data_IF_766465986654
#
_entry.id   IF_766465986654
#
_cell.length_a   1.000
_cell.length_b   1.000
_cell.length_c   1.000
_cell.angle_alpha   90.00
_cell.angle_beta   90.00
_cell.angle_gamma   90.00
#
_symmetry.space_group_name_H-M   'P 1'
#
loop_
_entity.id
_entity.type
_entity.pdbx_description
1 polymer ?
#
# COMPACT_ATOMS: atom_id res chain seq x y z
N UNK A 1 4.01 -9.18 -1.69
CA UNK A 1 3.82 -9.82 -2.52
C UNK A 1 5.24 -9.03 -3.75
N UNK A 2 5.39 -9.53 -5.03
CA UNK A 2 6.32 -9.73 -5.61
C UNK A 2 5.86 -9.44 -7.40
N UNK A 3 6.39 -8.56 -7.92
CA UNK A 3 6.06 -8.43 -10.16
C UNK A 3 6.76 -9.10 -10.28
N UNK A 4 6.66 -10.14 -11.13
CA UNK A 4 8.03 -10.51 -12.12
C UNK A 4 7.96 -9.97 -13.47
N UNK A 5 9.07 -10.22 -14.06
CA UNK A 5 9.39 -10.01 -15.66
C UNK A 5 9.42 -11.47 -16.51
N UNK A 6 8.47 -11.31 -17.49
CA UNK A 6 8.13 -12.21 -18.92
C UNK A 6 9.30 -12.01 -20.08
N UNK A 7 9.84 -11.10 -19.86
CA UNK A 7 10.86 -11.11 -21.34
C UNK A 7 11.95 -11.73 -21.18
N UNK A 8 12.09 -12.75 -20.57
CA UNK A 8 13.43 -13.31 -20.50
C UNK A 8 12.53 -14.92 -19.34
N UNK A 9 13.29 -16.14 -20.44
CA UNK A 9 12.71 -17.05 -20.63
C UNK A 9 12.94 -18.14 -19.00
N UNK A 10 13.49 -16.93 -18.32
CA UNK A 10 14.22 -17.37 -16.47
C UNK A 10 13.04 -16.27 -15.77
N UNK A 11 11.99 -16.67 -14.83
CA UNK A 11 11.75 -16.16 -14.32
C UNK A 11 12.39 -15.01 -12.95
N UNK A 12 12.88 -13.69 -13.96
CA UNK A 12 13.36 -12.71 -13.40
C UNK A 12 12.54 -11.84 -12.82
N UNK A 13 12.29 -12.04 -11.13
CA UNK A 13 11.41 -11.00 -10.28
C UNK A 13 11.55 -9.10 -10.50
N UNK A 14 10.89 -8.69 -10.65
CA UNK A 14 10.94 -7.22 -11.10
C UNK A 14 11.93 -6.80 -10.07
N UNK A 15 11.95 -7.07 -8.28
CA UNK A 15 12.74 -6.43 -7.89
C UNK A 15 13.94 -7.23 -8.01
N UNK A 16 14.29 -8.06 -8.68
CA UNK A 16 15.73 -8.53 -9.35
C UNK A 16 16.13 -7.35 -10.26
N UNK A 17 15.38 -6.94 -11.50
CA UNK A 17 16.05 -5.92 -12.20
C UNK A 17 16.89 -4.17 -11.63
N UNK A 18 16.22 -3.93 -10.41
CA UNK A 18 17.26 -3.15 -9.87
C UNK A 18 18.64 -3.80 -9.48
N UNK A 19 19.38 -2.90 -9.62
CA UNK A 19 21.19 -3.11 -9.66
C UNK A 19 21.32 -3.62 -8.00
N UNK A 20 22.19 -4.51 -8.22
CA UNK A 20 22.02 -5.52 -7.59
C UNK A 20 22.52 -5.31 -5.93
N UNK A 21 23.06 -3.84 -5.71
CA UNK A 21 23.20 -3.02 -4.24
C UNK A 21 21.71 -2.24 -4.23
N UNK A 22 21.10 -2.38 -4.22
CA UNK A 22 19.62 -2.17 -4.06
C UNK A 22 18.33 -3.24 -4.30
N UNK A 23 19.09 -4.73 -4.56
CA UNK A 23 18.21 -5.65 -4.76
C UNK A 23 17.84 -6.15 -3.48
N UNK A 24 16.84 -5.79 -3.18
CA UNK A 24 16.11 -5.85 -1.67
C UNK A 24 15.05 -7.14 -1.83
N UNK A 25 16.02 -8.45 -1.67
CA UNK A 25 15.29 -9.68 -1.87
C UNK A 25 14.15 -10.02 -0.73
N UNK A 26 14.61 -9.93 0.62
CA UNK A 26 13.37 -10.06 1.09
C UNK A 26 13.41 -9.35 2.48
N UNK A 27 12.29 -8.54 2.48
CA UNK A 27 11.77 -7.79 4.05
C UNK A 27 10.77 -8.87 5.01
N UNK A 28 11.40 -9.85 4.62
CA UNK A 28 10.28 -10.70 5.20
C UNK A 28 10.68 -12.00 6.22
N UNK A 29 12.47 -12.08 5.85
CA UNK A 29 13.32 -13.25 6.73
C UNK A 29 13.03 -14.18 6.26
N UNK A 30 12.00 -14.32 4.80
CA UNK A 30 11.46 -15.93 4.41
C UNK A 30 12.28 -16.01 3.38
N UNK A 31 13.99 -16.23 3.48
CA UNK A 31 14.33 -16.86 2.11
C UNK A 31 13.70 -17.17 1.19
N UNK A 32 13.18 -16.74 0.12
CA UNK A 32 12.86 -17.47 -0.88
C UNK A 32 13.64 -17.99 -1.81
N UNK A 33 13.73 -19.36 -2.25
CA UNK A 33 14.10 -20.11 -2.53
C UNK A 33 13.03 -19.62 -4.25
N UNK A 34 13.87 -19.77 -4.94
CA UNK A 34 12.87 -19.59 -6.50
C UNK A 34 11.71 -20.48 -7.12
N UNK A 35 11.82 -21.72 -6.03
CA UNK A 35 11.27 -22.57 -6.67
C UNK A 35 9.73 -22.62 -5.37
N UNK A 36 10.18 -22.03 -3.71
CA UNK A 36 8.58 -21.65 -2.79
C UNK A 36 8.12 -20.75 -3.54
N UNK A 37 8.63 -19.77 -3.92
CA UNK A 37 7.41 -19.00 -4.56
C UNK A 37 6.22 -19.35 -5.02
N UNK A 38 5.32 -19.52 -4.06
CA UNK A 38 3.75 -20.20 -4.23
C UNK A 38 3.25 -18.85 -4.89
N UNK A 39 2.57 -19.35 -6.33
CA UNK A 39 2.01 -18.61 -7.39
C UNK A 39 1.34 -17.92 -7.36
N UNK A 40 0.54 -17.32 -5.88
CA UNK A 40 -0.31 -16.46 -5.59
C UNK A 40 0.38 -15.17 -5.04
N UNK A 41 1.85 -15.20 -4.72
CA UNK A 41 2.57 -13.94 -4.65
C UNK A 41 3.13 -13.32 -5.53
N UNK A 42 2.81 -13.88 -6.93
CA UNK A 42 3.28 -13.12 -8.04
C UNK A 42 1.91 -12.44 -8.70
N UNK A 43 1.64 -10.93 -9.24
CA UNK A 43 0.62 -10.48 -9.66
C UNK A 43 0.65 -11.34 -11.19
N UNK A 44 -0.33 -11.72 -11.41
CA UNK A 44 -1.08 -11.93 -12.41
C UNK A 44 -0.63 -11.24 -14.16
N UNK A 45 -0.35 -11.24 -15.27
CA UNK A 45 -0.22 -10.18 -16.08
C UNK A 45 -0.99 -10.34 -16.54
N UNK A 46 -2.41 -11.70 -17.06
CA UNK A 46 -3.78 -12.35 -17.81
C UNK A 46 -4.96 -11.76 -17.17
N UNK A 47 -5.61 -11.69 -17.63
CA UNK A 47 -7.01 -11.65 -17.38
C UNK A 47 -7.76 -12.35 -16.63
N UNK A 48 -7.46 -13.45 -17.48
CA UNK A 48 -7.53 -14.89 -16.85
C UNK A 48 -6.99 -15.40 -15.53
N UNK A 49 -5.59 -14.70 -15.51
CA UNK A 49 -4.57 -15.29 -14.04
C UNK A 49 -4.96 -14.29 -12.65
N UNK A 50 -5.75 -12.66 -13.35
CA UNK A 50 -5.87 -11.83 -12.21
C UNK A 50 -7.48 -12.61 -12.00
N UNK A 51 -8.43 -13.17 -12.39
CA UNK A 51 -9.42 -13.40 -12.19
C UNK A 51 -9.22 -14.55 -11.28
N UNK A 52 -8.15 -15.65 -11.59
CA UNK A 52 -8.06 -16.52 -10.45
C UNK A 52 -7.96 -16.10 -9.22
N UNK A 53 -7.25 -15.25 -9.46
CA UNK A 53 -5.67 -14.62 -7.73
C UNK A 53 -6.68 -14.05 -6.64
N UNK A 54 -7.31 -12.97 -7.32
CA UNK A 54 -8.25 -11.99 -6.87
C UNK A 54 -9.79 -11.43 -7.15
N UNK A 55 -10.42 -11.39 -6.36
CA UNK A 55 -11.49 -10.67 -6.31
C UNK A 55 -11.84 -9.19 -5.88
N UNK A 56 -13.19 -8.54 -6.28
CA UNK A 56 -13.32 -7.35 -5.56
C UNK A 56 -14.66 -7.91 -4.74
N UNK A 57 -14.84 -7.53 -3.59
CA UNK A 57 -16.02 -7.60 -2.59
C UNK A 57 -16.09 -6.88 -1.49
N UNK A 58 -17.26 -7.05 -0.62
CA UNK A 58 -17.59 -6.12 0.61
C UNK A 58 -17.06 -6.16 1.82
N UNK A 59 -16.32 -5.28 2.05
CA UNK A 59 -15.63 -4.50 3.48
C UNK A 59 -16.74 -4.59 4.49
N UNK A 60 -17.19 -5.81 5.16
CA UNK A 60 -18.31 -5.62 6.21
C UNK A 60 -17.64 -5.22 7.34
N UNK A 61 -16.39 -4.25 7.47
CA UNK A 61 -16.07 -4.16 8.41
C UNK A 61 -15.48 -2.66 8.63
N UNK A 62 -15.37 -2.07 7.06
CA UNK A 62 -15.86 -0.78 6.88
C UNK A 62 -16.61 0.27 7.24
N UNK A 63 -16.12 1.21 7.84
CA UNK A 63 -17.06 2.32 8.74
C UNK A 63 -17.31 3.50 7.58
N UNK A 64 -16.91 3.78 7.14
CA UNK A 64 -16.91 4.63 5.57
C UNK A 64 -17.71 3.80 5.18
N UNK A 65 -19.29 4.25 4.59
CA UNK A 65 -20.66 3.52 3.57
C UNK A 65 -19.60 4.11 2.54
N UNK A 66 -18.69 4.54 1.37
CA UNK A 66 -18.49 4.90 0.73
C UNK A 66 -16.80 3.95 0.06
N UNK A 67 -16.35 3.73 1.35
CA UNK A 67 -15.39 2.70 1.12
C UNK A 67 -15.38 0.95 1.53
N UNK A 68 -17.03 0.54 1.35
CA UNK A 68 -17.48 -0.77 1.67
C UNK A 68 -16.47 -1.84 0.42
N UNK A 69 -15.77 -1.49 -0.38
CA UNK A 69 -15.35 -2.20 -1.66
C UNK A 69 -13.79 -3.06 -0.92
N UNK A 70 -13.46 -3.88 -1.46
CA UNK A 70 -11.95 -4.06 -0.83
C UNK A 70 -11.21 -5.31 -2.19
N UNK A 71 -10.25 -5.15 -2.81
CA UNK A 71 -9.70 -6.33 -3.53
C UNK A 71 -8.71 -7.13 -2.26
N UNK A 72 -9.23 -8.49 -2.93
CA UNK A 72 -9.50 -9.24 -1.38
C UNK A 72 -8.48 -10.86 -2.50
N UNK A 73 -7.84 -11.68 -1.75
CA UNK A 73 -7.57 -12.86 -2.58
C UNK A 73 -8.36 -13.76 -2.55
N UNK A 74 -8.30 -14.65 -3.78
CA UNK A 74 -9.31 -15.58 -4.20
C UNK A 74 -9.34 -17.11 -3.30
N UNK A 75 -7.69 -17.40 -3.05
CA UNK A 75 -7.53 -18.66 -2.34
C UNK A 75 -5.94 -18.19 -2.08
N UNK A 76 -6.31 -17.58 -0.82
CA UNK A 76 -4.59 -16.76 0.15
C UNK A 76 -4.26 -18.61 0.69
N UNK A 77 -2.80 -18.56 0.40
CA UNK A 77 -2.09 -19.50 0.36
C UNK A 77 -1.69 -20.08 2.06
N UNK A 78 -1.81 -18.92 3.04
CA UNK A 78 -1.23 -19.18 3.92
C UNK A 78 -1.54 -19.97 4.98
N UNK A 79 -2.95 -20.50 5.37
CA UNK A 79 -3.11 -21.24 6.27
C UNK A 79 -4.11 -22.60 5.72
N UNK A 80 -4.07 -23.49 5.88
CA UNK A 80 -4.77 -24.51 6.20
C UNK A 80 -5.80 -24.86 7.14
N UNK A 81 -5.29 -24.14 8.10
CA UNK A 81 -5.70 -24.24 9.32
C UNK A 81 -6.96 -22.61 9.42
N UNK A 82 -6.84 -21.73 8.50
CA UNK A 82 -7.21 -20.54 8.83
C UNK A 82 -8.74 -21.14 8.48
N UNK A 83 -9.66 -20.03 9.47
CA UNK A 83 -11.19 -20.20 9.37
C UNK A 83 -11.29 -19.58 8.02
N UNK A 84 -12.77 -20.41 7.49
CA UNK A 84 -12.94 -20.18 6.43
C UNK A 84 -13.69 -18.52 5.95
N UNK A 85 -13.73 -17.78 7.14
CA UNK A 85 -14.18 -16.41 7.00
C UNK A 85 -13.20 -15.55 7.11
N UNK A 86 -11.84 -15.67 7.06
CA UNK A 86 -10.36 -14.63 7.32
C UNK A 86 -10.68 -14.46 5.42
N UNK A 87 -10.73 -12.67 5.24
CA UNK A 87 -10.61 -12.06 4.07
C UNK A 87 -9.16 -11.32 4.12
N UNK A 88 -8.11 -11.78 3.28
CA UNK A 88 -6.88 -11.09 2.71
C UNK A 88 -7.28 -10.26 1.74
N UNK A 89 -6.77 -9.07 2.21
CA UNK A 89 -6.66 -7.69 1.24
C UNK A 89 -5.33 -7.93 0.40
N UNK A 90 -5.33 -7.65 -1.23
CA UNK A 90 -4.11 -7.70 -1.71
C UNK A 90 -3.60 -6.37 -1.32
N UNK A 91 -2.11 -6.77 -1.32
CA UNK A 91 -1.45 -5.41 -1.02
C UNK A 91 0.43 -6.26 -1.79
N UNK A 92 0.70 -4.84 -2.77
CA UNK A 92 1.33 -5.45 -3.59
C UNK A 92 2.78 -3.97 -2.96
N UNK A 93 3.73 -4.78 -3.54
CA UNK A 93 5.18 -4.15 -2.97
C UNK A 93 5.68 -3.54 -4.20
N UNK A 94 6.27 -2.68 -4.24
CA UNK A 94 6.93 -1.62 -4.64
C UNK A 94 8.17 -0.51 -4.84
N UNK A 95 9.23 -0.89 -5.28
CA UNK A 95 10.19 -1.17 -5.03
C UNK A 95 10.69 0.98 -6.09
N UNK A 96 11.27 1.59 -5.45
CA UNK A 96 11.50 2.80 -6.14
C UNK A 96 12.11 4.14 -5.06
N UNK A 97 12.81 5.39 -5.26
CA UNK A 97 13.28 6.55 -4.90
C UNK A 97 12.11 7.52 -4.06
N UNK A 98 11.72 7.62 -3.01
CA UNK A 98 10.80 8.58 -2.62
C UNK A 98 11.12 10.23 -3.53
N UNK A 99 10.63 10.81 -3.84
CA UNK A 99 10.45 11.59 -4.54
C UNK A 99 10.11 12.77 -3.45
N UNK A 100 8.92 12.88 -3.11
CA UNK A 100 8.32 13.31 -2.05
C UNK A 100 7.47 12.98 -1.07
N UNK A 101 7.03 13.32 0.53
CA UNK A 101 6.65 12.36 1.37
C UNK A 101 5.90 13.47 2.24
N UNK A 102 4.73 12.96 2.98
CA UNK A 102 4.05 13.22 3.98
C UNK A 102 3.52 12.70 4.91
N UNK A 103 4.73 12.13 5.91
CA UNK A 103 4.21 10.90 6.42
C UNK A 103 3.74 11.27 7.91
N UNK A 104 3.99 12.70 8.10
CA UNK A 104 2.97 13.10 9.64
C UNK A 104 2.92 12.41 10.60
N UNK A 105 2.24 11.80 11.60
CA UNK A 105 1.08 11.49 12.15
C UNK A 105 0.03 12.21 12.27
N UNK A 106 -0.23 13.01 11.90
CA UNK A 106 -1.32 14.03 11.48
C UNK A 106 -1.41 14.29 9.79
N UNK A 107 -0.20 14.21 9.18
CA UNK A 107 -0.50 14.31 7.80
C UNK A 107 -0.63 15.78 7.28
N UNK A 108 -1.16 15.83 6.65
CA UNK A 108 -1.27 17.45 6.03
C UNK A 108 -2.26 18.07 6.65
N UNK A 109 -3.05 17.95 7.98
CA UNK A 109 -3.85 18.32 8.27
C UNK A 109 -3.59 19.85 9.31
N UNK A 110 -4.45 20.07 9.73
CA UNK A 110 -4.39 21.46 10.32
C UNK A 110 -5.05 21.71 11.08
N UNK A 111 -5.09 22.89 12.54
CA UNK A 111 -6.55 23.10 13.32
C UNK A 111 -7.06 23.96 12.10
N UNK A 112 -8.46 23.54 12.37
CA UNK A 112 -9.51 24.79 11.60
C UNK A 112 -10.06 23.54 9.97
N UNK A 113 -9.54 23.09 9.33
CA UNK A 113 -9.33 22.01 8.17
C UNK A 113 -10.13 20.61 8.65
N UNK A 114 -10.88 20.34 7.56
CA UNK A 114 -11.66 19.24 7.55
C UNK A 114 -11.14 17.92 7.97
N UNK A 115 -11.04 17.24 9.14
CA UNK A 115 -10.48 16.25 9.34
C UNK A 115 -10.32 14.97 8.24
N UNK A 116 -11.28 14.47 7.16
CA UNK A 116 -11.86 13.56 6.47
C UNK A 116 -10.83 14.45 5.01
N UNK A 117 -10.24 15.06 5.05
CA UNK A 117 -9.39 15.80 3.97
C UNK A 117 -7.70 15.32 4.10
N UNK A 118 -7.60 15.17 5.53
CA UNK A 118 -5.87 15.02 6.02
C UNK A 118 -5.69 13.28 5.19
N UNK A 119 -4.41 13.95 4.80
CA UNK A 119 -3.62 12.72 3.92
C UNK A 119 -1.81 12.65 4.57
N UNK A 120 -1.50 11.41 4.74
CA UNK A 120 -0.46 11.02 4.61
C UNK A 120 -0.02 10.39 3.10
N UNK A 121 1.51 11.03 2.92
CA UNK A 121 1.29 10.58 0.93
C UNK A 121 2.83 10.57 0.89
N UNK A 122 3.44 9.25 0.03
CA UNK A 122 4.31 8.97 -0.74
C UNK A 122 4.26 9.40 -2.10
N UNK A 123 5.11 9.81 -2.70
CA UNK A 123 5.46 9.53 -4.43
C UNK A 123 6.85 8.84 -4.25
N UNK A 124 6.54 8.05 -5.15
CA UNK A 124 7.77 7.08 -5.43
C UNK A 124 8.17 7.35 -7.24
N UNK A 125 9.44 7.32 -6.96
CA UNK A 125 9.96 7.42 -8.66
C UNK A 125 11.12 6.35 -9.05
N UNK A 126 11.19 6.47 -10.28
CA UNK A 126 12.40 5.19 -10.58
C UNK A 126 13.40 5.64 -10.61
N UNK A 127 14.21 6.79 -10.35
CA UNK A 127 15.39 7.10 -10.04
C UNK A 127 16.05 7.47 -11.58
N UNK A 128 17.14 8.20 -11.58
CA UNK A 128 17.89 8.54 -12.97
C UNK A 128 18.43 7.01 -13.46
N UNK A 129 18.05 6.90 -14.86
CA UNK A 129 18.43 5.27 -15.39
C UNK A 129 17.64 4.19 -15.22
N UNK A 130 16.85 4.37 -14.16
CA UNK A 130 15.81 2.96 -13.81
C UNK A 130 14.33 3.22 -14.61
N UNK A 131 14.30 4.17 -15.21
CA UNK A 131 12.57 4.46 -15.55
C UNK A 131 11.87 3.15 -15.92
N UNK A 132 12.84 2.44 -16.78
CA UNK A 132 12.14 0.98 -17.32
C UNK A 132 11.42 -0.27 -16.43
N UNK A 133 12.49 -0.48 -15.22
CA UNK A 133 11.94 -1.21 -13.80
C UNK A 133 11.45 -0.39 -13.18
N UNK A 134 11.00 0.40 -12.98
CA UNK A 134 9.98 1.63 -12.55
C UNK A 134 8.79 1.24 -13.31
N UNK A 135 8.76 1.49 -14.47
CA UNK A 135 7.66 1.68 -15.71
C UNK A 135 6.43 0.23 -15.47
N UNK A 136 7.64 -0.99 -15.11
CA UNK A 136 6.84 -2.21 -15.35
C UNK A 136 5.95 -2.43 -14.12
N UNK A 137 6.03 -1.82 -13.04
CA UNK A 137 5.53 -1.84 -11.29
C UNK A 137 4.13 -0.78 -12.02
N UNK A 138 4.32 0.01 -12.65
CA UNK A 138 3.36 1.09 -13.34
C UNK A 138 2.15 0.33 -14.11
N UNK A 139 2.73 -0.29 -14.85
CA UNK A 139 1.96 -1.41 -15.87
C UNK A 139 1.14 -2.09 -14.92
N UNK A 140 1.89 -2.72 -13.99
CA UNK A 140 1.31 -3.83 -13.37
C UNK A 140 -0.09 -3.55 -12.25
N UNK A 141 0.29 -2.38 -11.66
CA UNK A 141 -0.32 -1.71 -10.80
C UNK A 141 -2.04 -1.02 -11.79
N UNK A 142 -1.42 -0.63 -12.52
CA UNK A 142 -2.46 0.02 -14.04
C UNK A 142 -3.25 -1.28 -14.27
N UNK A 143 -2.77 -2.66 -14.50
CA UNK A 143 -3.51 -3.79 -14.69
C UNK A 143 -4.76 -3.80 -13.63
N UNK A 144 -4.37 -4.19 -12.40
CA UNK A 144 -5.27 -4.25 -11.24
C UNK A 144 -6.08 -3.04 -11.34
N UNK A 145 -5.66 -1.81 -11.36
CA UNK A 145 -6.65 -1.36 -11.19
C UNK A 145 -7.85 -1.05 -12.29
N UNK A 146 -7.53 -1.90 -13.86
CA UNK A 146 -8.31 -1.98 -14.62
C UNK A 146 -9.49 -2.85 -14.09
N UNK A 147 -8.49 -3.75 -13.97
CA UNK A 147 -9.66 -5.22 -13.12
C UNK A 147 -10.51 -4.95 -12.34
N UNK A 148 -9.95 -3.78 -11.08
CA UNK A 148 -11.55 -3.50 -10.38
C UNK A 148 -12.18 -3.02 -10.72
N UNK A 149 -11.83 -1.73 -11.91
CA UNK A 149 -12.85 -1.39 -12.66
C UNK A 149 -14.22 -2.40 -13.60
N UNK A 150 -13.38 -3.39 -13.91
CA UNK A 150 -14.16 -4.27 -14.85
C UNK A 150 -14.84 -5.23 -14.24
N UNK A 151 -14.58 -5.64 -12.70
CA UNK A 151 -15.16 -6.42 -11.34
C UNK A 151 -16.59 -5.40 -11.33
N UNK A 152 -16.15 -4.05 -11.59
CA UNK A 152 -17.32 -3.52 -10.85
C UNK A 152 -18.22 -3.17 -11.87
N UNK A 153 -18.02 -3.31 -12.81
CA UNK A 153 -18.61 -3.04 -14.04
C UNK A 153 -18.93 -1.33 -14.51
N UNK A 154 -17.77 -0.74 -14.14
CA UNK A 154 -17.71 0.46 -14.30
C UNK A 154 -17.20 1.14 -14.99
N UNK A 155 -17.07 2.11 -15.89
CA UNK A 155 -15.63 2.59 -16.95
C UNK A 155 -14.66 3.24 -16.10
N UNK A 156 -13.25 3.13 -16.22
CA UNK A 156 -12.45 3.29 -15.90
C UNK A 156 -12.25 5.13 -16.10
N UNK A 157 -12.02 6.41 -15.88
CA UNK A 157 -11.68 7.42 -15.93
C UNK A 157 -10.53 7.58 -16.68
N UNK A 158 -10.66 8.07 -17.96
CA UNK A 158 -9.67 8.54 -18.45
C UNK A 158 -8.48 9.41 -17.96
N UNK A 159 -8.84 9.90 -17.28
CA UNK A 159 -8.28 11.03 -16.36
C UNK A 159 -7.05 10.39 -15.59
N UNK A 160 -7.29 8.72 -14.88
CA UNK A 160 -6.75 8.66 -14.00
C UNK A 160 -5.62 7.04 -15.08
N UNK A 161 -5.71 7.33 -16.14
CA UNK A 161 -4.43 7.28 -17.06
C UNK A 161 -2.90 8.20 -16.98
N UNK A 162 -2.64 7.98 -15.37
CA UNK A 162 -1.93 8.51 -14.81
C UNK A 162 -0.54 8.42 -15.79
N UNK A 163 -0.26 9.44 -16.45
CA UNK A 163 0.92 9.91 -17.81
C UNK A 163 2.57 10.12 -16.84
N UNK A 164 1.72 10.31 -15.27
CA UNK A 164 3.07 10.68 -14.37
C UNK A 164 3.90 9.57 -14.50
N UNK A 165 5.24 9.92 -14.18
CA UNK A 165 6.41 9.05 -13.97
C UNK A 165 6.72 8.34 -12.59
N UNK A 166 5.57 8.81 -11.81
CA UNK A 166 5.80 8.77 -10.79
C UNK A 166 4.79 7.74 -9.86
N UNK A 167 4.81 7.10 -9.06
CA UNK A 167 3.61 6.18 -8.24
C UNK A 167 3.18 7.30 -7.12
N UNK A 168 2.13 7.68 -7.18
CA UNK A 168 1.60 8.48 -5.70
C UNK A 168 0.58 6.87 -5.29
N UNK A 169 0.92 7.52 -4.02
CA UNK A 169 0.05 5.99 -2.32
C UNK A 169 -0.10 7.77 -1.31
N UNK A 170 -1.58 7.40 -0.75
CA UNK A 170 -1.55 8.38 -0.16
C UNK A 170 -3.06 7.49 1.04
N UNK A 171 -3.02 7.74 2.16
CA UNK A 171 -3.98 7.77 3.01
C UNK A 171 -4.33 8.35 4.02
N UNK A 172 -5.92 8.21 4.66
CA UNK A 172 -6.24 8.77 5.38
C UNK A 172 -5.55 8.97 6.65
N UNK A 173 -5.61 10.24 7.47
CA UNK A 173 -5.00 10.16 8.87
C UNK A 173 -6.17 9.66 9.81
N UNK A 174 -7.69 10.26 9.52
CA UNK A 174 -8.50 10.22 10.82
C UNK A 174 -9.16 9.10 9.95
N UNK A 175 -10.01 8.68 11.13
CA UNK A 175 -11.00 7.66 10.71
C UNK A 175 -12.27 8.23 12.03
N UNK A 176 -13.59 8.23 11.01
CA UNK A 176 -14.48 8.40 11.67
C UNK A 176 -15.36 7.69 12.97
N UNK A 177 -15.05 8.37 13.88
CA UNK A 177 -15.84 7.26 15.18
C UNK A 177 -17.44 7.36 14.44
N UNK A 178 -17.73 5.47 15.07
CA UNK A 178 -18.99 5.32 15.13
C UNK A 178 -19.19 4.33 16.39
N UNK A 179 -20.28 3.60 16.62
CA UNK A 179 -20.56 2.75 17.32
C UNK A 179 -19.61 1.54 17.55
N UNK A 180 -19.10 1.08 16.31
CA UNK A 180 -17.95 0.38 15.94
C UNK A 180 -16.94 0.55 16.92
N UNK A 181 -16.45 1.50 16.76
CA UNK A 181 -14.87 2.10 16.98
C UNK A 181 -14.83 3.08 18.07
N UNK A 182 -15.76 3.57 18.39
CA UNK A 182 -15.52 4.77 19.76
C UNK A 182 -14.64 4.13 21.05
N UNK A 183 -14.71 3.22 21.19
CA UNK A 183 -13.74 2.42 22.09
C UNK A 183 -12.96 2.10 22.02
N UNK A 184 -12.17 2.40 20.61
CA UNK A 184 -10.46 2.35 20.59
C UNK A 184 -10.01 3.38 20.75
N UNK A 185 -8.76 2.92 21.31
CA UNK A 185 -7.40 4.38 21.46
C UNK A 185 -7.08 4.83 20.52
N UNK A 186 -6.94 5.76 20.77
CA UNK A 186 -6.17 6.90 19.74
C UNK A 186 -4.83 6.40 19.27
N UNK A 187 -4.36 6.17 18.43
CA UNK A 187 -2.65 5.51 17.99
C UNK A 187 -1.63 6.95 18.25
N UNK A 188 -2.51 7.77 18.47
CA UNK A 188 -1.30 8.95 18.61
C UNK A 188 -0.72 9.18 20.01
N UNK A 189 0.65 8.73 19.94
CA UNK A 189 1.48 9.13 21.24
C UNK A 189 1.60 10.70 21.68
N UNK A 190 2.15 11.06 22.50
CA UNK A 190 2.25 12.70 23.22
C UNK A 190 3.20 13.21 22.76
N UNK A 191 4.11 12.32 21.70
CA UNK A 191 5.49 12.91 21.07
C UNK A 191 4.03 13.33 18.78
N UNK A 192 3.58 12.72 19.07
CA UNK A 192 2.84 12.67 17.66
C UNK A 192 1.84 14.40 17.41
N UNK A 193 1.51 14.71 18.47
CA UNK A 193 0.61 15.80 18.73
C UNK A 193 0.53 16.73 20.29
N UNK A 194 1.76 17.11 19.77
CA UNK A 194 2.48 17.90 21.02
C UNK A 194 1.48 19.35 21.46
N UNK A 195 0.75 19.42 20.32
CA UNK A 195 -0.15 20.80 20.95
C UNK A 195 -1.45 20.51 21.21
N UNK A 196 -1.47 19.30 20.73
CA UNK A 196 -3.13 18.43 21.59
C UNK A 196 -3.87 18.86 20.53
N UNK A 197 -3.37 19.34 19.21
CA UNK A 197 -4.55 20.00 18.32
C UNK A 197 -5.76 18.94 18.03
N UNK A 198 -5.44 17.84 18.02
CA UNK A 198 -6.44 16.60 17.62
C UNK A 198 -7.36 16.28 18.65
N UNK A 199 -7.42 16.65 19.57
CA UNK A 199 -8.27 16.54 20.95
C UNK A 199 -9.44 17.37 20.50
N UNK A 200 -8.87 18.81 19.81
CA UNK A 200 -10.60 19.51 19.26
C UNK A 200 -11.64 18.79 18.42
N UNK A 201 -11.00 17.69 17.59
CA UNK A 201 -11.54 16.54 17.17
C UNK A 201 -11.87 15.18 17.27
N UNK A 202 -11.31 14.61 17.95
CA UNK A 202 -11.39 13.76 18.81
C UNK A 202 -12.62 12.55 19.13
N UNK A 203 -13.57 13.91 19.12
CA UNK A 203 -14.77 13.16 19.47
C UNK A 203 -15.68 12.61 18.77
N UNK A 204 -15.63 13.01 17.32
CA UNK A 204 -15.92 12.26 16.09
C UNK A 204 -14.46 11.77 14.93
N UNK A 205 -13.78 11.91 15.37
CA UNK A 205 -12.38 11.90 13.95
C UNK A 205 -11.20 11.09 15.06
N UNK A 206 -10.87 10.29 14.85
CA UNK A 206 -9.53 9.42 15.77
C UNK A 206 -8.61 8.98 14.72
N UNK A 207 -7.10 8.99 15.10
CA UNK A 207 -5.76 8.40 14.40
C UNK A 207 -6.14 6.91 14.82
N UNK A 208 -6.90 6.33 14.11
CA UNK A 208 -6.52 4.55 14.64
C UNK A 208 -5.67 3.62 14.33
N UNK A 209 -4.76 4.33 13.46
CA UNK A 209 -3.68 3.55 13.12
C UNK A 209 -2.42 4.70 12.26
N UNK A 210 -1.22 4.47 12.63
CA UNK A 210 -0.23 4.86 11.98
C UNK A 210 0.77 4.20 10.79
N UNK A 211 1.16 4.88 9.76
CA UNK A 211 2.06 3.92 8.72
C UNK A 211 3.08 3.69 9.50
N UNK A 212 3.40 1.94 9.49
CA UNK A 212 4.16 1.30 9.89
C UNK A 212 5.82 1.74 9.04
N UNK A 213 6.95 2.42 9.34
CA UNK A 213 7.81 2.63 8.75
C UNK A 213 8.67 1.77 9.48
N UNK A 214 9.88 0.82 8.82
CA UNK A 214 11.07 0.42 8.65
C UNK A 214 11.69 0.35 8.19
N UNK A 215 13.26 0.25 9.18
CA UNK A 215 14.58 0.24 8.36
C UNK A 215 14.91 -1.32 8.15
N UNK A 216 15.49 -2.06 7.16
CA UNK A 216 16.53 -3.17 7.41
C UNK A 216 17.36 -3.22 7.90
N UNK A 217 17.95 -4.07 9.03
CA UNK A 217 19.46 -4.03 9.70
C UNK A 217 20.00 -5.45 9.06
N UNK A 218 21.05 -5.32 8.00
CA UNK A 218 21.61 -6.33 7.83
C UNK A 218 22.25 -7.29 9.46
N UNK A 219 22.65 -8.33 8.99
CA UNK A 219 22.48 -9.68 9.62
C UNK A 219 23.60 -9.52 10.61
N UNK A 220 24.67 -8.74 10.11
CA UNK A 220 26.18 -8.80 10.44
C UNK A 220 26.05 -7.33 11.28
N UNK A 221 25.23 -6.78 11.68
CA UNK A 221 25.28 -5.45 12.45
C UNK A 221 23.98 -5.78 13.55
N UNK A 222 23.15 -6.83 13.57
CA UNK A 222 22.26 -7.60 14.62
C UNK A 222 22.13 -9.10 14.17
N UNK A 223 22.47 -9.88 15.60
CA UNK A 223 22.55 -11.04 15.38
C UNK A 223 21.06 -11.42 15.33
N UNK A 224 20.48 -10.84 15.61
CA UNK A 224 19.17 -11.20 15.82
C UNK A 224 18.25 -10.85 14.13
N UNK A 225 18.56 -12.25 13.38
CA UNK A 225 17.97 -12.71 12.17
C UNK A 225 16.92 -11.08 11.30
N UNK A 226 18.30 -10.55 10.90
CA UNK A 226 17.77 -9.48 9.64
C UNK A 226 16.46 -8.69 10.23
N UNK A 227 16.43 -8.71 11.10
CA UNK A 227 15.13 -7.54 12.47
C UNK A 227 14.63 -6.29 11.63
N UNK A 228 13.35 -6.10 11.01
CA UNK A 228 12.61 -5.13 10.72
C UNK A 228 12.67 -4.25 12.34
N UNK A 229 13.41 -3.04 12.31
CA UNK A 229 13.61 -2.06 13.08
C UNK A 229 12.20 -0.91 12.62
N UNK A 230 11.69 -0.83 13.50
CA UNK A 230 10.58 0.15 13.49
C UNK A 230 11.48 1.40 13.46
N UNK A 231 11.08 2.46 12.58
CA UNK A 231 11.45 3.89 12.43
C UNK A 231 10.72 5.00 12.55
N UNK A 232 11.06 5.84 13.32
CA UNK A 232 10.58 7.09 13.12
C UNK A 232 10.28 7.53 11.32
N UNK A 233 9.14 7.84 10.97
CA UNK A 233 8.64 7.58 9.53
C UNK A 233 9.20 9.63 9.44
N UNK A 234 10.00 10.63 10.27
CA UNK A 234 10.64 11.71 10.02
C UNK A 234 12.11 11.41 9.43
N UNK A 235 12.34 9.90 9.80
CA UNK A 235 13.73 9.76 8.61
C UNK A 235 14.09 9.81 7.44
N UNK A 236 12.67 9.56 6.47
CA UNK A 236 12.70 9.68 6.02
C UNK A 236 12.61 10.50 4.71
N UNK A 237 13.37 10.63 3.47
CA UNK A 237 13.86 11.73 2.66
C UNK A 237 13.60 11.42 1.44
N UNK A 238 13.89 12.92 1.09
CA UNK A 238 13.80 12.88 -0.74
C UNK A 238 14.60 11.84 -1.37
N UNK A 239 14.58 11.10 -1.68
CA UNK A 239 16.03 10.34 -2.50
C UNK A 239 16.54 8.83 -2.25
N UNK A 240 15.70 8.83 -1.36
CA UNK A 240 15.66 7.42 -0.07
C UNK A 240 14.98 6.38 -1.31
N UNK A 241 15.96 5.36 -0.82
CA UNK A 241 15.68 4.28 -2.12
C UNK A 241 14.78 2.99 -0.76
N UNK A 242 13.09 3.49 -1.22
CA UNK A 242 12.36 2.04 -0.40
C UNK A 242 11.94 1.36 -0.88
N UNK A 243 10.81 0.37 0.30
CA UNK A 243 10.14 -0.79 -0.31
C UNK A 243 8.97 -0.37 0.03
N UNK A 244 7.55 -0.41 -0.70
CA UNK A 244 6.29 -0.06 -0.13
C UNK A 244 5.57 -1.10 -0.50
N UNK A 245 4.82 -1.53 0.72
CA UNK A 245 3.50 -1.85 0.39
C UNK A 245 2.42 -1.32 -0.09
N UNK A 246 1.70 -1.28 -0.96
CA UNK A 246 0.71 -0.73 -1.15
C UNK A 246 -0.28 -1.47 -1.43
N UNK A 247 -1.80 -0.88 -0.56
CA UNK A 247 -3.33 -1.29 -0.87
C UNK A 247 -3.88 -0.55 -1.64
N UNK A 248 -5.46 -1.00 -2.00
CA UNK A 248 -6.14 -0.51 -3.05
C UNK A 248 -7.42 -0.09 -1.96
N UNK A 249 -7.37 1.37 -2.04
CA UNK A 249 -8.39 1.79 -1.46
C UNK A 249 -9.63 2.36 -2.35
N UNK A 250 -10.88 1.65 -2.42
CA UNK A 250 -11.74 1.88 -3.64
C UNK A 250 -12.59 2.20 -2.78
N UNK A 251 -13.20 3.58 -3.44
CA UNK A 251 -14.19 4.21 -3.05
C UNK A 251 -15.36 4.42 -3.98
N UNK A 252 -16.18 4.06 -3.56
CA UNK A 252 -18.02 3.67 -4.15
C UNK A 252 -18.42 4.87 -3.72
N UNK A 253 -19.76 6.01 -4.69
CA UNK A 253 -20.63 6.92 -4.73
C UNK A 253 -21.67 6.74 -4.99
N UNK A 254 -23.03 7.01 -4.29
CA UNK A 254 -23.49 6.67 -5.12
C UNK A 254 -24.15 8.32 -6.05
N UNK A 255 -24.49 8.76 -7.11
CA UNK A 255 -24.97 10.23 -7.78
C UNK A 255 -26.02 9.71 -8.05
N UNK A 256 -26.91 10.83 -8.58
CA UNK A 256 -27.88 10.90 -9.56
C UNK A 256 -28.07 10.22 -10.91
N UNK A 257 -26.67 9.92 -11.43
CA UNK A 257 -26.45 9.29 -13.06
C UNK A 257 -25.58 8.39 -12.70
N UNK A 258 -25.85 7.61 -11.91
CA UNK A 258 -25.05 5.89 -11.55
C UNK A 258 -24.11 6.05 -10.58
N UNK A 259 -23.27 5.02 -9.99
CA UNK A 259 -22.55 4.50 -9.20
C UNK A 259 -21.07 5.07 -9.79
N UNK A 260 -20.76 6.41 -9.09
CA UNK A 260 -18.57 6.32 -9.23
C UNK A 260 -18.37 5.47 -8.59
N UNK A 261 -16.58 4.96 -8.71
CA UNK A 261 -15.70 4.64 -8.21
C UNK A 261 -14.73 4.92 -8.57
N UNK A 262 -13.85 5.20 -8.05
CA UNK A 262 -12.21 5.21 -7.68
C UNK A 262 -11.54 4.99 -7.25
N UNK A 263 -10.04 4.69 -7.28
CA UNK A 263 -9.12 3.20 -6.74
C UNK A 263 -7.83 4.47 -6.35
N UNK A 264 -8.05 4.56 -5.45
CA UNK A 264 -6.61 4.95 -5.16
C UNK A 264 -5.34 4.14 -4.08
N UNK A 265 -4.42 4.31 -4.55
CA UNK A 265 -3.37 3.30 -3.69
C UNK A 265 -3.07 4.37 -2.32
N UNK A 266 -2.84 3.03 -1.25
CA UNK A 266 -2.77 3.28 -0.29
C UNK A 266 -1.84 2.61 0.55
N UNK A 267 -0.59 3.13 1.29
CA UNK A 267 0.24 3.00 2.01
C UNK A 267 0.03 2.54 3.55
N UNK A 268 0.65 1.05 3.45
CA UNK A 268 0.12 -0.23 4.14
C UNK A 268 1.80 -0.27 5.12
N UNK A 269 2.70 -0.42 4.35
CA UNK A 269 3.74 -0.53 5.19
C UNK A 269 4.78 0.41 4.48
N UNK A 270 6.25 1.11 4.52
CA UNK A 270 7.71 1.28 4.18
C UNK A 270 8.48 0.88 4.66
N UNK A 271 9.74 0.47 3.90
CA UNK A 271 10.87 -0.28 4.50
C UNK A 271 11.63 0.45 3.36
N UNK A 272 13.00 1.33 4.68
CA UNK A 272 13.73 1.82 4.09
C UNK A 272 15.04 0.93 3.57
N UNK A 273 15.32 0.94 2.42
CA UNK A 273 16.31 -0.23 1.90
C UNK A 273 17.77 0.32 1.75
N UNK A 274 17.78 2.04 1.63
CA UNK A 274 19.10 2.82 1.69
C UNK A 274 18.39 3.94 1.26
N UNK A 275 19.53 5.19 2.31
CA UNK A 275 19.42 6.70 2.32
C UNK A 275 20.49 7.47 2.76
#
# INVERSE_FOLDING_TARGET
MVFSNIETAAHTWLADEWPEHLQFRTALGIPMDGEDILNHMVVPRTDQGLLSWAYVGTNHSATDRSRTLRLMYKNPPLYKNNPPHVIYPVGVRVQGFVDTCNLRPLGNWKRGSPPSSALQCIVLSGGAGLDHQFSQYKAAISEIITYIYRCLNVHRPTSEVQERSTIFAARRVFTKINARNCHLPSALGAGDDPTNDSASVETNWKVLDKVNVGMFVPDDVDPTDGAFVSMDPFHLRSGDFVDVCLGFDIVSRGSRGGRTVQVHLTIDHILLVCG
#
